data_IF_006184338628
#
_entry.id   IF_006184338628
#
_cell.length_a   1.000
_cell.length_b   1.000
_cell.length_c   1.000
_cell.angle_alpha   90.00
_cell.angle_beta   90.00
_cell.angle_gamma   90.00
#
_symmetry.space_group_name_H-M   'P 1'
#
loop_
_entity.id
_entity.type
_entity.pdbx_description
1 polymer ?
#
# COMPACT_ATOMS: atom_id res chain seq x y z
N UNK A 1 -2.57 24.78 13.68
CA UNK A 1 -2.64 24.22 12.51
C UNK A 1 -3.58 22.57 13.13
N UNK A 2 -4.96 22.41 12.14
CA UNK A 2 -5.27 21.84 12.69
C UNK A 2 -4.69 19.99 12.56
N UNK A 3 -4.70 19.06 13.65
CA UNK A 3 -4.23 17.62 14.16
C UNK A 3 -4.24 17.38 12.46
N UNK A 4 -3.36 16.57 12.08
CA UNK A 4 -3.18 15.50 10.37
C UNK A 4 -4.41 14.62 10.88
N UNK A 5 -5.93 14.81 10.33
CA UNK A 5 -6.87 14.30 10.59
C UNK A 5 -6.85 12.50 10.21
N UNK A 6 -6.99 12.06 11.17
CA UNK A 6 -7.68 10.39 10.60
C UNK A 6 -8.32 10.61 9.91
N UNK A 7 -8.48 10.05 8.16
CA UNK A 7 -9.41 9.79 7.49
C UNK A 7 -10.03 8.37 7.50
N UNK A 8 -11.64 8.09 6.88
CA UNK A 8 -12.52 7.53 6.95
C UNK A 8 -12.91 7.28 5.25
N UNK A 9 -12.71 6.01 4.75
CA UNK A 9 -13.52 5.34 3.44
C UNK A 9 -14.63 4.27 4.20
N UNK A 10 -15.82 4.67 3.00
CA UNK A 10 -16.62 3.30 2.87
C UNK A 10 -17.17 3.07 4.51
N UNK A 11 -17.47 4.38 5.16
CA UNK A 11 -18.13 3.77 6.39
C UNK A 11 -19.65 3.14 6.54
N UNK A 12 -20.07 3.37 5.38
CA UNK A 12 -20.94 2.59 5.05
C UNK A 12 -21.51 1.09 5.33
N UNK A 13 -19.98 0.37 4.77
CA UNK A 13 -20.28 -0.34 4.91
C UNK A 13 -19.69 -1.50 6.03
N UNK A 14 -19.63 -0.57 7.65
CA UNK A 14 -20.27 -1.18 8.67
C UNK A 14 -21.04 -1.61 8.87
N UNK A 15 -21.46 -2.97 8.90
CA UNK A 15 -22.77 -3.76 9.55
C UNK A 15 -23.10 -3.27 10.87
N UNK A 16 -24.75 -3.25 10.88
CA UNK A 16 -25.30 -2.70 11.83
C UNK A 16 -25.45 -3.81 12.89
N UNK A 17 -25.44 -4.96 12.29
CA UNK A 17 -25.67 -6.76 13.49
C UNK A 17 -24.11 -6.60 13.86
N UNK A 18 -23.96 -7.44 14.76
CA UNK A 18 -22.81 -7.79 15.40
C UNK A 18 -21.72 -8.12 14.82
N UNK A 19 -20.03 -7.91 14.59
CA UNK A 19 -19.00 -8.06 14.34
C UNK A 19 -18.18 -8.31 14.81
N UNK A 20 -17.05 -9.04 14.63
CA UNK A 20 -15.70 -9.24 14.57
C UNK A 20 -14.58 -8.26 13.89
N UNK A 21 -14.46 -7.29 14.20
CA UNK A 21 -13.81 -6.72 13.47
C UNK A 21 -12.14 -6.53 13.32
N UNK A 22 -11.33 -6.80 12.65
CA UNK A 22 -10.39 -7.66 12.50
C UNK A 22 -9.00 -6.15 11.66
N UNK A 23 -8.80 -5.31 12.19
CA UNK A 23 -7.95 -4.95 11.74
C UNK A 23 -6.94 -4.86 11.23
N UNK A 24 -6.21 -4.55 10.10
CA UNK A 24 -4.88 -5.45 9.66
C UNK A 24 -3.56 -5.05 10.65
N UNK A 25 -4.16 -3.48 11.50
CA UNK A 25 -2.64 -3.11 12.56
C UNK A 25 -3.89 -2.72 13.61
N UNK A 26 -3.01 -2.56 14.73
CA UNK A 26 -3.82 -1.28 15.65
C UNK A 26 -2.70 -0.77 16.91
N UNK A 27 -2.53 0.29 16.40
CA UNK A 27 -1.77 1.14 17.34
C UNK A 27 -2.66 2.18 18.56
N UNK A 28 -2.43 2.54 19.50
CA UNK A 28 -2.89 3.38 20.59
C UNK A 28 -4.04 4.55 20.31
N UNK A 29 -3.36 5.24 18.92
CA UNK A 29 -4.53 6.15 18.60
C UNK A 29 -5.10 5.53 18.20
N UNK A 30 -5.23 4.75 16.86
CA UNK A 30 -5.95 3.88 16.05
C UNK A 30 -7.12 3.09 16.97
N UNK A 31 -6.32 2.52 18.07
CA UNK A 31 -7.65 2.04 19.66
C UNK A 31 -8.99 2.96 19.21
N UNK A 32 -8.22 4.34 19.73
CA UNK A 32 -9.01 5.00 20.54
C UNK A 32 -9.83 5.73 18.83
N UNK A 33 -9.31 6.03 17.63
CA UNK A 33 -10.48 6.24 16.76
C UNK A 33 -11.56 5.00 16.87
N UNK A 34 -11.08 3.83 16.74
CA UNK A 34 -11.87 2.73 16.44
C UNK A 34 -13.02 2.72 17.57
N UNK A 35 -12.47 2.81 18.91
CA UNK A 35 -13.54 3.11 20.02
C UNK A 35 -14.54 4.34 19.50
N UNK A 36 -14.31 5.25 19.28
CA UNK A 36 -15.73 6.63 18.25
C UNK A 36 -16.19 6.17 17.71
N UNK A 37 -15.48 5.20 16.38
CA UNK A 37 -16.06 4.88 15.42
C UNK A 37 -17.32 4.10 15.32
N UNK A 38 -16.78 3.38 16.52
CA UNK A 38 -18.22 1.83 17.22
C UNK A 38 -19.10 2.42 18.51
N UNK A 39 -18.83 4.06 18.16
CA UNK A 39 -19.73 4.51 19.37
C UNK A 39 -21.07 4.39 19.45
N UNK A 40 -21.80 3.96 20.55
CA UNK A 40 -23.18 4.04 20.53
C UNK A 40 -23.54 1.78 20.58
N UNK A 41 -22.89 0.93 20.30
CA UNK A 41 -22.31 -0.10 20.68
C UNK A 41 -21.60 -0.65 21.58
N UNK A 42 -21.91 -1.99 22.39
CA UNK A 42 -21.37 -3.20 23.20
C UNK A 42 -19.88 -2.80 22.66
N UNK A 43 -18.81 -2.44 23.12
CA UNK A 43 -17.11 -2.72 22.34
C UNK A 43 -16.91 -3.48 23.25
N UNK A 44 -16.19 -4.68 22.77
CA UNK A 44 -15.25 -5.86 23.77
C UNK A 44 -13.92 -5.91 22.67
N UNK A 45 -12.81 -5.84 23.42
CA UNK A 45 -11.81 -6.11 23.28
C UNK A 45 -11.10 -7.58 22.80
N UNK A 46 -10.57 -8.40 21.98
CA UNK A 46 -9.96 -9.19 21.81
C UNK A 46 -8.42 -9.62 21.34
N UNK A 47 -7.94 -9.96 22.38
CA UNK A 47 -6.35 -10.30 22.28
C UNK A 47 -5.90 -11.55 22.31
N UNK A 48 -5.18 -11.99 21.87
CA UNK A 48 -4.68 -13.21 21.64
C UNK A 48 -3.46 -13.62 22.97
N UNK A 49 -3.23 -14.85 23.77
CA UNK A 49 -2.68 -15.00 24.79
C UNK A 49 -1.42 -14.58 25.08
N UNK A 50 -1.31 -14.65 24.04
CA UNK A 50 0.15 -14.13 23.87
C UNK A 50 0.71 -13.22 23.63
N UNK A 51 0.01 -12.21 23.11
CA UNK A 51 0.56 -11.06 21.97
C UNK A 51 1.28 -10.08 22.90
N UNK A 52 2.14 -9.30 22.97
CA UNK A 52 2.62 -8.35 23.46
C UNK A 52 1.89 -7.03 23.12
N UNK A 53 1.58 -6.07 23.44
CA UNK A 53 1.11 -4.57 23.40
C UNK A 53 1.78 -3.64 24.29
N UNK A 54 2.18 -2.60 23.05
CA UNK A 54 2.59 -1.32 23.98
C UNK A 54 1.90 -0.87 25.16
N UNK A 55 2.98 -0.21 26.50
CA UNK A 55 2.22 0.07 27.54
C UNK A 55 0.51 1.06 27.72
N UNK A 56 0.90 1.88 26.34
CA UNK A 56 -0.54 3.10 26.74
C UNK A 56 -1.33 2.37 25.87
N UNK A 57 -1.12 1.16 24.83
CA UNK A 57 -2.59 0.21 24.52
C UNK A 57 -3.10 -0.63 25.77
N UNK A 58 -2.20 -1.39 26.17
CA UNK A 58 -2.76 -2.23 27.36
C UNK A 58 -2.99 -1.34 28.53
N UNK A 59 -2.55 -0.04 28.83
CA UNK A 59 -3.34 1.02 29.83
C UNK A 59 -4.40 0.93 29.42
N UNK A 60 -5.19 1.16 28.12
CA UNK A 60 -6.46 1.81 27.60
C UNK A 60 -7.14 0.78 27.39
N UNK A 61 -6.61 -0.61 26.94
CA UNK A 61 -7.54 -2.16 27.22
C UNK A 61 -7.88 -2.34 28.40
N UNK A 62 -7.02 -2.08 29.51
CA UNK A 62 -7.65 -2.61 30.87
C UNK A 62 -8.37 -1.56 31.48
N UNK A 63 -8.25 -0.38 31.39
CA UNK A 63 -9.16 0.82 31.45
C UNK A 63 -10.39 0.48 30.92
N UNK A 64 -10.54 0.05 29.64
CA UNK A 64 -11.93 -0.13 29.09
C UNK A 64 -13.01 -1.47 30.21
N UNK A 65 -12.64 -1.97 30.59
CA UNK A 65 -13.28 -3.38 31.38
C UNK A 65 -14.00 -4.27 30.84
N UNK A 66 -13.51 -4.31 29.32
CA UNK A 66 -14.60 -5.26 28.56
C UNK A 66 -13.26 -5.85 27.49
N UNK A 67 -13.11 -7.51 28.12
CA UNK A 67 -12.32 -7.77 27.54
C UNK A 67 -12.35 -9.13 27.22
N UNK A 68 -11.94 -9.62 25.95
CA UNK A 68 -11.48 -11.27 26.13
C UNK A 68 -11.00 -11.81 25.13
N UNK A 69 -10.07 -13.36 25.27
CA UNK A 69 -8.79 -13.73 24.96
C UNK A 69 -8.60 -14.85 24.27
N UNK A 70 -8.30 -15.51 23.44
CA UNK A 70 -8.29 -16.50 22.57
C UNK A 70 -6.94 -17.30 23.03
N UNK A 71 -7.13 -18.14 22.34
CA UNK A 71 -5.35 -18.64 22.59
C UNK A 71 -5.59 -19.14 20.37
N UNK A 72 -4.32 -18.98 19.99
CA UNK A 72 -4.02 -19.13 18.24
C UNK A 72 -3.15 -20.63 18.10
N UNK A 73 -3.59 -21.36 19.24
CA UNK A 73 -2.95 -22.61 19.46
C UNK A 73 -4.23 -23.32 19.79
N UNK A 74 -5.22 -23.13 19.70
CA UNK A 74 -6.94 -24.00 20.28
C UNK A 74 -6.79 -25.02 19.05
N UNK A 75 -7.48 -26.44 19.97
CA UNK A 75 -7.42 -27.32 19.06
C UNK A 75 -8.55 -26.99 18.47
N UNK A 76 -9.42 -26.17 18.66
CA UNK A 76 -11.24 -26.75 18.64
C UNK A 76 -11.57 -24.65 18.76
N UNK A 77 -10.48 -23.89 17.73
CA UNK A 77 -11.02 -22.47 17.47
C UNK A 77 -12.85 -22.23 17.10
N UNK A 78 -13.39 -23.08 16.49
CA UNK A 78 -15.22 -22.57 16.57
C UNK A 78 -15.34 -23.00 17.70
N UNK A 79 -15.45 -23.95 18.81
CA UNK A 79 -15.76 -23.45 20.18
C UNK A 79 -15.45 -22.02 21.01
N UNK A 80 -14.01 -22.12 20.96
CA UNK A 80 -14.01 -20.56 21.12
C UNK A 80 -14.90 -19.38 20.88
N UNK A 81 -15.09 -20.04 19.18
CA UNK A 81 -16.02 -18.86 19.11
C UNK A 81 -16.80 -18.76 18.95
N UNK A 82 -18.13 -19.94 19.51
CA UNK A 82 -19.05 -20.02 20.13
C UNK A 82 -19.41 -19.05 21.23
N UNK A 83 -18.24 -19.28 22.21
CA UNK A 83 -18.28 -18.65 23.20
C UNK A 83 -18.06 -17.12 23.40
N UNK A 84 -17.37 -16.67 22.07
CA UNK A 84 -17.41 -15.30 21.66
C UNK A 84 -18.68 -14.94 20.96
N UNK A 85 -19.22 -15.37 20.49
CA UNK A 85 -20.61 -15.11 20.42
C UNK A 85 -21.75 -14.07 21.26
N UNK A 86 -21.91 -14.37 22.01
CA UNK A 86 -22.58 -13.37 23.05
C UNK A 86 -21.67 -11.68 22.56
N UNK A 87 -20.96 -11.68 22.88
CA UNK A 87 -20.35 -10.11 22.71
C UNK A 87 -21.02 -9.88 21.24
N UNK A 88 -21.03 -10.14 20.51
CA UNK A 88 -21.90 -9.68 19.29
C UNK A 88 -23.49 -9.65 18.81
N UNK A 89 -23.90 -10.25 20.80
CA UNK A 89 -25.67 -9.91 20.72
C UNK A 89 -25.86 -8.02 20.85
N UNK A 90 -27.15 -7.30 20.15
CA UNK A 90 -27.82 -6.67 19.71
C UNK A 90 -26.49 -5.82 19.25
N UNK A 91 -25.86 -6.09 17.98
CA UNK A 91 -25.15 -5.25 17.26
C UNK A 91 -23.48 -4.97 18.24
N UNK A 92 -23.47 -5.65 18.64
CA UNK A 92 -21.57 -5.70 19.61
C UNK A 92 -20.56 -5.95 18.43
N UNK A 93 -19.68 -5.02 19.01
CA UNK A 93 -18.54 -4.93 17.92
C UNK A 93 -17.51 -5.51 18.74
N UNK A 94 -17.02 -7.03 18.56
CA UNK A 94 -15.80 -7.48 19.00
C UNK A 94 -14.28 -7.18 18.42
N UNK A 95 -14.05 -6.55 18.94
CA UNK A 95 -12.25 -5.65 17.78
C UNK A 95 -10.85 -6.71 18.34
N UNK A 96 -10.66 -7.36 17.42
CA UNK A 96 -9.10 -7.91 17.36
C UNK A 96 -8.12 -7.22 18.12
N UNK A 97 -6.87 -6.77 18.47
CA UNK A 97 -6.31 -6.47 18.58
C UNK A 97 -4.98 -6.52 18.41
N UNK A 98 -3.95 -7.08 17.23
CA UNK A 98 -2.96 -7.84 16.79
C UNK A 98 -1.88 -6.70 17.89
N UNK A 99 -0.99 -8.17 18.03
CA UNK A 99 0.12 -7.82 18.87
C UNK A 99 1.38 -7.17 18.31
N UNK A 100 2.56 -6.56 18.83
CA UNK A 100 3.52 -5.96 18.15
C UNK A 100 4.21 -6.85 17.06
N UNK A 101 4.19 -6.46 15.95
CA UNK A 101 5.07 -7.07 15.05
C UNK A 101 6.15 -6.33 14.41
N UNK A 102 7.37 -7.00 14.20
CA UNK A 102 8.67 -6.38 13.23
C UNK A 102 7.75 -6.43 11.79
N UNK A 103 7.62 -5.51 11.60
CA UNK A 103 7.13 -5.16 9.74
C UNK A 103 7.76 -4.41 8.96
N UNK A 104 7.81 -4.22 7.84
CA UNK A 104 8.42 -3.09 6.38
C UNK A 104 7.33 -1.94 6.97
N UNK A 105 7.72 -1.18 7.00
CA UNK A 105 6.53 -0.03 6.65
C UNK A 105 5.43 -0.63 5.53
N UNK A 106 4.48 0.23 5.32
CA UNK A 106 3.37 -0.12 4.38
C UNK A 106 2.89 -1.99 4.47
N UNK A 107 3.55 -2.81 5.50
CA UNK A 107 2.42 -3.71 5.06
C UNK A 107 1.59 -3.18 6.12
N UNK A 108 0.37 -4.44 5.12
CA UNK A 108 -0.91 -4.20 5.62
C UNK A 108 -1.74 -5.05 5.98
N UNK A 109 -0.73 -5.95 6.91
CA UNK A 109 -1.33 -6.87 7.78
C UNK A 109 0.43 -7.55 8.52
N UNK A 110 -0.40 -6.80 9.76
CA UNK A 110 0.67 -6.91 11.00
C UNK A 110 0.30 -8.25 11.82
N UNK A 111 -1.19 -9.15 11.82
CA UNK A 111 -1.28 -10.15 12.02
C UNK A 111 -0.92 -11.37 11.72
N UNK A 112 -0.06 -12.13 12.60
CA UNK A 112 0.36 -13.72 12.48
C UNK A 112 -0.47 -14.49 11.85
N UNK A 113 0.06 -15.02 10.79
CA UNK A 113 -0.83 -16.46 9.96
C UNK A 113 -1.59 -17.33 10.99
N UNK A 114 -0.67 -17.53 12.59
CA UNK A 114 -1.49 -18.53 13.38
C UNK A 114 -2.68 -17.70 13.96
N UNK A 115 -2.59 -16.47 14.38
CA UNK A 115 -3.85 -16.10 14.92
C UNK A 115 -5.01 -15.73 14.10
N UNK A 116 -4.63 -15.17 12.77
CA UNK A 116 -5.17 -15.18 11.36
C UNK A 116 -6.25 -16.26 11.43
N UNK A 117 -5.64 -17.40 11.36
CA UNK A 117 -6.45 -18.74 11.13
C UNK A 117 -7.22 -19.09 12.01
N UNK A 118 -6.94 -18.84 13.41
CA UNK A 118 -7.79 -18.83 14.27
C UNK A 118 -9.04 -18.17 14.32
N UNK A 119 -8.72 -16.46 14.15
CA UNK A 119 -9.79 -15.32 13.75
C UNK A 119 -10.96 -16.01 12.92
N UNK A 120 -10.60 -16.27 11.77
CA UNK A 120 -11.16 -17.16 10.31
C UNK A 120 -11.63 -18.44 10.81
N UNK A 121 -11.54 -18.96 12.18
CA UNK A 121 -12.42 -20.37 12.33
C UNK A 121 -12.89 -20.48 13.24
N UNK A 122 -13.73 -18.94 13.72
CA UNK A 122 -13.93 -18.72 15.01
C UNK A 122 -15.71 -18.94 14.50
N UNK A 123 -15.67 -19.27 12.99
CA UNK A 123 -17.24 -19.00 12.45
C UNK A 123 -18.34 -17.11 12.91
N UNK A 124 -17.68 -17.05 12.97
CA UNK A 124 -18.15 -15.34 13.46
C UNK A 124 -18.54 -14.55 12.00
N UNK A 125 -19.12 -13.72 11.85
CA UNK A 125 -18.99 -12.49 10.33
C UNK A 125 -17.77 -11.52 10.79
N UNK A 126 -16.87 -11.39 9.91
CA UNK A 126 -15.49 -10.79 10.04
C UNK A 126 -15.77 -9.21 9.34
N UNK A 127 -15.64 -8.03 10.27
CA UNK A 127 -15.50 -6.60 9.42
C UNK A 127 -14.18 -6.11 9.34
N UNK A 128 -13.11 -6.52 8.14
CA UNK A 128 -11.86 -6.22 7.97
C UNK A 128 -11.51 -5.15 7.69
N UNK A 129 -10.66 -4.44 8.59
CA UNK A 129 -10.22 -2.78 8.47
C UNK A 129 -9.15 -2.67 8.17
N UNK A 130 -8.85 -2.10 6.82
CA UNK A 130 -7.33 -1.96 6.58
C UNK A 130 -6.71 -0.35 6.96
N UNK A 131 -6.15 0.02 7.66
CA UNK A 131 -5.17 0.72 8.06
C UNK A 131 -4.21 1.36 7.73
N UNK A 132 -3.97 2.17 6.48
CA UNK A 132 -3.14 2.78 5.74
C UNK A 132 -2.27 3.82 6.69
N UNK A 133 -1.20 3.89 6.44
CA UNK A 133 -0.18 5.34 6.76
C UNK A 133 0.66 5.94 6.15
N UNK A 134 0.10 7.04 5.56
CA UNK A 134 0.38 7.72 4.35
C UNK A 134 1.86 8.16 5.08
N UNK A 135 1.98 8.79 6.02
CA UNK A 135 3.50 9.32 6.30
C UNK A 135 4.45 8.13 6.52
N UNK A 136 4.50 7.04 6.56
CA UNK A 136 5.27 5.87 6.53
C UNK A 136 5.60 5.59 5.29
N UNK A 137 5.01 5.62 4.48
CA UNK A 137 5.43 5.67 2.98
C UNK A 137 5.44 6.50 1.97
N UNK A 138 5.19 7.65 2.51
CA UNK A 138 5.59 8.99 1.82
C UNK A 138 7.11 9.26 0.96
N UNK A 139 6.97 9.26 -0.12
CA UNK A 139 7.96 9.85 -1.19
C UNK A 139 8.74 11.09 -0.73
N UNK A 140 9.99 11.57 -1.19
CA UNK A 140 10.32 12.61 -0.44
C UNK A 140 10.36 14.28 -0.90
N UNK A 141 9.50 13.53 -2.11
CA UNK A 141 9.11 15.12 -2.57
C UNK A 141 7.48 14.99 -2.42
N UNK A 142 7.02 14.61 -1.31
CA UNK A 142 5.27 14.84 -0.48
C UNK A 142 5.96 15.16 0.91
N UNK A 143 5.12 16.54 1.07
CA UNK A 143 5.31 16.70 2.69
C UNK A 143 4.81 15.65 3.86
N UNK A 144 5.47 15.32 4.45
CA UNK A 144 5.39 14.43 5.41
C UNK A 144 3.65 15.15 6.17
N UNK A 145 3.82 16.12 6.71
CA UNK A 145 2.75 16.78 7.38
C UNK A 145 1.57 17.04 6.85
N UNK A 146 1.46 17.06 5.72
CA UNK A 146 0.64 17.38 4.61
C UNK A 146 -0.45 16.25 4.55
N UNK A 147 -0.20 15.12 5.14
CA UNK A 147 -0.37 13.87 4.99
C UNK A 147 -1.24 13.32 6.40
N UNK A 148 -2.11 12.84 6.12
CA UNK A 148 -3.45 12.33 7.30
C UNK A 148 -2.07 11.21 8.07
N UNK A 149 -2.34 10.75 9.16
CA UNK A 149 -1.58 9.97 9.87
C UNK A 149 -2.40 8.32 9.62
N UNK A 150 -3.66 8.25 9.92
CA UNK A 150 -4.14 7.33 9.27
C UNK A 150 -5.15 7.54 8.17
N UNK A 151 -5.51 6.16 7.47
CA UNK A 151 -6.32 5.72 6.46
C UNK A 151 -7.37 5.17 6.81
N UNK A 152 -8.39 4.78 7.38
CA UNK A 152 -9.30 3.64 7.70
C UNK A 152 -10.17 3.64 6.56
N UNK A 153 -9.91 2.29 5.70
CA UNK A 153 -10.31 2.03 4.60
C UNK A 153 -11.58 1.05 5.43
N UNK A 154 -12.81 1.25 5.47
CA UNK A 154 -13.91 -0.22 5.79
C UNK A 154 -13.75 -1.40 4.47
N UNK A 155 -13.39 -2.47 4.94
CA UNK A 155 -13.39 -3.73 3.53
C UNK A 155 -15.01 -4.20 3.45
N UNK A 156 -15.10 -4.85 2.72
CA UNK A 156 -16.15 -5.82 2.77
C UNK A 156 -16.20 -6.34 3.65
N UNK A 157 -17.32 -6.54 4.43
CA UNK A 157 -17.78 -7.46 5.46
C UNK A 157 -17.77 -9.12 5.10
N UNK A 158 -17.31 -9.83 5.39
CA UNK A 158 -17.37 -11.12 5.15
C UNK A 158 -18.35 -12.11 6.54
N UNK A 159 -19.40 -12.94 5.58
CA UNK A 159 -20.44 -13.27 6.35
C UNK A 159 -19.49 -15.12 7.27
N UNK A 160 -20.07 -15.15 8.05
CA UNK A 160 -19.50 -16.77 9.10
C UNK A 160 -19.01 -17.41 7.78
N UNK A 161 -19.65 -17.85 6.80
CA UNK A 161 -19.44 -18.99 5.71
C UNK A 161 -18.48 -18.47 4.90
N UNK A 162 -18.32 -17.34 4.66
CA UNK A 162 -17.41 -16.93 3.79
C UNK A 162 -15.71 -16.91 4.36
N UNK A 163 -16.16 -16.73 5.65
CA UNK A 163 -14.33 -16.34 6.73
C UNK A 163 -13.37 -17.51 6.66
N UNK A 164 -12.55 -16.77 5.79
CA UNK A 164 -11.15 -17.83 5.72
C UNK A 164 -10.32 -16.42 5.67
N UNK A 165 -8.91 -17.38 5.26
CA UNK A 165 -7.91 -16.39 5.63
C UNK A 165 -7.34 -15.71 4.11
N UNK A 166 -7.60 -16.48 3.09
CA UNK A 166 -7.90 -16.03 1.60
C UNK A 166 -9.08 -14.80 1.72
N UNK A 167 -9.96 -15.29 1.94
CA UNK A 167 -11.44 -13.61 1.57
C UNK A 167 -10.78 -12.53 2.69
N UNK A 168 -10.13 -12.74 3.99
CA UNK A 168 -10.19 -11.82 4.84
C UNK A 168 -8.41 -10.82 4.13
N UNK A 169 -7.70 -11.91 3.53
CA UNK A 169 -6.75 -10.86 2.83
C UNK A 169 -7.03 -10.07 1.30
N UNK A 170 -8.44 -10.98 0.40
CA UNK A 170 -8.66 -10.34 -0.06
C UNK A 170 -9.00 -8.70 -0.40
N UNK A 171 -10.33 -9.10 1.02
CA UNK A 171 -10.78 -8.17 1.33
C UNK A 171 -10.02 -6.82 2.10
N UNK A 172 -9.11 -7.15 3.02
CA UNK A 172 -8.02 -6.06 3.24
C UNK A 172 -7.49 -5.26 2.26
N UNK A 173 -6.80 -6.05 1.11
CA UNK A 173 -5.78 -5.41 0.27
C UNK A 173 -6.88 -4.67 -0.59
N UNK A 174 -7.79 -5.25 -1.09
CA UNK A 174 -9.36 -4.45 -1.76
C UNK A 174 -9.03 -2.92 -0.70
N UNK A 175 -9.59 -2.73 0.71
CA UNK A 175 -9.47 -1.99 1.05
C UNK A 175 -8.43 -1.30 0.83
N UNK A 176 -6.77 -1.56 0.91
CA UNK A 176 -5.77 -1.05 1.10
C UNK A 176 -5.85 -0.51 -0.16
N UNK A 177 -5.92 -1.11 -1.40
CA UNK A 177 -5.85 -0.56 -2.94
C UNK A 177 -6.91 1.07 -3.11
N UNK A 178 -8.17 0.85 -2.08
CA UNK A 178 -8.97 2.27 -2.23
C UNK A 178 -8.29 3.04 -1.15
N UNK A 179 -7.71 3.03 -0.72
CA UNK A 179 -6.87 4.36 0.60
C UNK A 179 -5.35 4.29 -0.06
N UNK A 180 -4.80 3.72 -0.73
CA UNK A 180 -3.91 3.79 -1.76
C UNK A 180 -3.81 4.62 -2.78
N UNK A 181 -4.74 4.57 -3.99
CA UNK A 181 -5.40 5.22 -4.88
C UNK A 181 -6.09 6.61 -4.43
N UNK A 182 -6.44 7.18 -3.00
CA UNK A 182 -6.81 8.08 -2.90
C UNK A 182 -5.96 9.34 -2.74
N UNK A 183 -4.78 8.91 -3.05
CA UNK A 183 -3.27 9.78 -2.52
C UNK A 183 -3.42 10.83 -3.80
N UNK A 184 -3.59 12.38 -3.06
CA UNK A 184 -3.23 13.23 -4.23
C UNK A 184 -1.80 12.62 -5.27
N UNK A 185 -0.97 12.39 -4.82
CA UNK A 185 0.22 12.07 -5.83
C UNK A 185 -0.41 11.54 -6.82
N UNK A 186 -1.42 10.51 -6.76
CA UNK A 186 -2.00 9.80 -8.22
C UNK A 186 -2.63 11.33 -9.11
N UNK A 187 -3.21 11.83 -8.51
CA UNK A 187 -3.35 12.81 -9.41
C UNK A 187 -2.95 14.11 -9.84
N UNK A 188 -1.71 13.61 -10.41
CA UNK A 188 -0.32 14.64 -10.55
C UNK A 188 0.42 14.09 -11.70
N UNK A 189 1.23 14.75 -12.10
CA UNK A 189 1.97 14.33 -13.31
C UNK A 189 3.68 13.04 -12.86
N UNK A 190 3.41 12.36 -13.37
CA UNK A 190 4.57 11.50 -13.13
C UNK A 190 6.02 12.06 -13.28
N UNK A 191 6.07 12.64 -14.35
CA UNK A 191 7.07 13.54 -15.24
C UNK A 191 7.28 14.74 -14.13
N UNK A 192 6.52 15.40 -13.20
CA UNK A 192 6.57 16.07 -12.31
C UNK A 192 7.48 15.92 -11.13
N UNK A 193 6.75 15.05 -10.87
CA UNK A 193 7.10 14.08 -9.46
C UNK A 193 8.39 13.28 -9.70
N UNK A 194 9.17 12.83 -10.58
CA UNK A 194 10.16 12.53 -10.87
C UNK A 194 11.22 13.74 -11.02
N UNK A 195 10.87 14.78 -11.88
CA UNK A 195 11.85 16.03 -12.14
C UNK A 195 11.85 16.85 -10.52
N UNK A 196 10.84 17.43 -9.91
CA UNK A 196 10.97 17.69 -8.16
C UNK A 196 11.95 16.40 -7.69
N UNK A 197 11.98 15.73 -7.25
CA UNK A 197 12.47 14.23 -6.85
C UNK A 197 13.88 14.07 -7.23
N UNK A 198 14.00 14.55 -8.10
CA UNK A 198 15.64 14.03 -9.00
C UNK A 198 16.24 15.80 -8.88
N UNK A 199 14.91 17.06 -8.82
CA UNK A 199 16.34 18.30 -8.35
C UNK A 199 16.24 18.66 -7.12
N UNK A 200 15.50 18.07 -5.56
CA UNK A 200 15.62 18.08 -4.89
C UNK A 200 16.67 17.13 -3.91
N UNK A 201 17.29 16.04 -5.02
CA UNK A 201 18.02 15.44 -4.26
C UNK A 201 19.33 15.56 -5.22
N UNK A 202 19.24 16.36 -6.21
CA UNK A 202 20.66 17.06 -6.95
C UNK A 202 21.96 16.13 -6.45
N UNK A 203 22.02 17.22 -5.51
CA UNK A 203 23.75 16.73 -4.81
C UNK A 203 23.75 15.92 -3.70
N UNK A 204 22.49 15.39 -3.04
CA UNK A 204 22.33 14.39 -1.79
C UNK A 204 22.78 13.13 -2.30
N UNK A 205 22.13 12.54 -3.48
CA UNK A 205 21.93 11.04 -3.67
C UNK A 205 22.52 10.80 -5.48
N UNK A 206 23.04 9.86 -5.39
CA UNK A 206 23.91 9.04 -6.39
C UNK A 206 22.63 7.47 -7.02
N UNK A 207 23.01 7.17 -8.53
CA UNK A 207 22.29 5.82 -8.63
C UNK A 207 23.59 5.23 -9.11
N UNK A 208 23.82 3.68 -8.56
CA UNK A 208 24.97 3.09 -8.26
C UNK A 208 24.30 1.89 -9.84
N UNK A 209 25.07 2.04 -10.66
CA UNK A 209 24.84 1.28 -11.92
C UNK A 209 26.08 0.05 -12.02
N UNK A 210 25.14 -1.14 -11.64
CA UNK A 210 26.10 -2.64 -11.41
C UNK A 210 26.54 -3.38 -12.54
N UNK A 211 26.27 -2.97 -13.79
CA UNK A 211 26.64 -3.03 -15.01
C UNK A 211 27.95 -3.23 -14.54
N UNK A 212 28.80 -1.61 -14.75
CA UNK A 212 30.26 -1.22 -14.67
C UNK A 212 30.07 -0.52 -13.17
N UNK A 213 29.79 -0.94 -12.04
CA UNK A 213 29.90 -0.26 -11.06
C UNK A 213 29.95 1.31 -10.66
N UNK A 214 29.46 2.22 -11.75
CA UNK A 214 29.54 3.77 -11.95
C UNK A 214 28.38 4.27 -10.99
N UNK A 215 29.00 5.37 -11.03
CA UNK A 215 27.68 6.30 -10.23
C UNK A 215 27.49 7.70 -10.80
N UNK A 216 26.25 8.30 -10.99
CA UNK A 216 25.90 9.42 -11.38
C UNK A 216 25.09 9.94 -10.35
N UNK A 217 25.34 11.18 -10.71
CA UNK A 217 24.43 11.92 -9.35
C UNK A 217 23.09 12.33 -9.96
N UNK A 218 22.15 12.47 -9.07
CA UNK A 218 20.70 12.67 -9.71
C UNK A 218 20.50 13.85 -10.43
N UNK A 219 21.54 15.17 -10.02
CA UNK A 219 21.16 16.16 -11.52
C UNK A 219 21.99 15.93 -12.41
N UNK A 220 23.09 15.06 -12.70
CA UNK A 220 23.78 15.04 -13.84
C UNK A 220 22.64 13.99 -14.88
N UNK A 221 21.72 12.91 -14.08
CA UNK A 221 20.71 12.44 -14.44
C UNK A 221 19.73 13.24 -15.02
N UNK A 222 19.29 14.71 -14.55
CA UNK A 222 18.29 15.42 -14.80
C UNK A 222 18.77 16.06 -15.62
N UNK A 223 19.64 16.90 -15.93
CA UNK A 223 20.39 17.51 -16.79
C UNK A 223 20.33 16.93 -18.30
N UNK A 224 20.64 15.68 -18.36
CA UNK A 224 20.96 14.98 -19.49
C UNK A 224 19.49 14.47 -19.46
N UNK A 225 18.67 14.19 -18.98
CA UNK A 225 17.10 13.64 -19.31
C UNK A 225 16.34 14.98 -20.06
N UNK A 226 16.33 16.39 -19.30
CA UNK A 226 16.21 17.33 -19.87
C UNK A 226 16.72 17.96 -21.45
N UNK A 227 17.48 17.39 -21.46
CA UNK A 227 18.72 18.06 -22.61
C UNK A 227 18.18 17.11 -23.86
N UNK A 228 18.37 15.61 -23.18
CA UNK A 228 17.77 14.96 -24.57
C UNK A 228 16.58 14.87 -24.69
N UNK A 229 15.42 15.28 -23.87
CA UNK A 229 13.99 15.62 -24.08
C UNK A 229 13.82 16.38 -24.96
N UNK A 230 14.25 17.41 -25.74
CA UNK A 230 14.20 18.35 -26.84
C UNK A 230 14.03 17.63 -28.23
N UNK A 231 15.71 17.27 -27.79
CA UNK A 231 16.33 16.13 -29.32
C UNK A 231 14.84 15.38 -29.49
N UNK A 232 14.45 14.69 -28.50
CA UNK A 232 13.27 13.63 -28.78
C UNK A 232 12.21 14.65 -28.74
N UNK A 233 11.66 15.61 -28.82
CA UNK A 233 10.14 16.69 -29.68
C UNK A 233 10.65 17.07 -30.90
N UNK A 234 11.89 16.99 -31.07
CA UNK A 234 12.09 17.23 -32.63
C UNK A 234 12.06 16.21 -33.55
N UNK A 235 12.80 15.17 -33.33
CA UNK A 235 12.61 13.60 -34.07
C UNK A 235 11.65 13.41 -34.12
N UNK A 236 10.44 13.22 -33.67
CA UNK A 236 8.93 12.66 -33.58
C UNK A 236 7.59 13.14 -33.10
N UNK A 237 6.42 13.76 -33.82
CA UNK A 237 5.38 14.24 -33.41
C UNK A 237 4.36 13.13 -32.62
N UNK A 238 5.00 11.79 -32.33
CA UNK A 238 4.24 10.63 -32.10
C UNK A 238 4.33 10.47 -30.49
N UNK A 239 2.72 9.94 -30.28
CA UNK A 239 2.87 9.96 -28.37
C UNK A 239 4.15 9.05 -27.63
N UNK A 240 4.81 8.26 -28.77
CA UNK A 240 4.86 6.68 -28.11
C UNK A 240 6.59 7.41 -28.64
N UNK A 241 7.52 6.50 -27.80
CA UNK A 241 9.43 6.30 -28.48
C UNK A 241 9.61 5.22 -27.82
N UNK A 242 10.14 4.13 -28.86
CA UNK A 242 10.54 2.88 -28.42
C UNK A 242 12.19 3.14 -27.79
N UNK A 243 12.26 2.43 -26.71
CA UNK A 243 13.54 2.60 -26.09
C UNK A 243 14.24 0.82 -26.41
N UNK A 244 15.04 0.70 -26.71
CA UNK A 244 16.22 -0.60 -27.06
C UNK A 244 17.63 -0.72 -26.51
N UNK A 245 17.56 -0.42 -25.20
CA UNK A 245 18.58 -0.16 -24.20
C UNK A 245 18.39 -1.21 -23.18
N UNK A 246 19.86 -1.98 -22.42
CA UNK A 246 19.35 -2.83 -21.58
C UNK A 246 19.17 -1.75 -20.03
N UNK A 247 18.88 -2.13 -18.85
CA UNK A 247 18.71 -1.80 -17.61
C UNK A 247 19.90 -1.07 -17.52
N UNK A 248 20.16 0.38 -16.92
CA UNK A 248 21.43 0.84 -16.60
C UNK A 248 20.82 2.40 -16.68
N UNK A 249 22.21 3.14 -16.46
CA UNK A 249 22.21 5.04 -16.03
C UNK A 249 21.81 5.53 -18.22
N UNK A 250 22.12 4.96 -18.95
CA UNK A 250 21.66 5.34 -20.31
C UNK A 250 20.22 4.56 -20.65
N UNK A 251 19.70 3.24 -20.27
CA UNK A 251 18.03 3.39 -19.83
C UNK A 251 17.30 4.36 -19.41
N UNK A 252 18.03 4.25 -18.09
CA UNK A 252 16.83 5.01 -17.10
C UNK A 252 17.10 6.82 -17.76
N UNK A 253 18.04 7.39 -18.08
CA UNK A 253 18.01 8.78 -19.22
C UNK A 253 17.13 8.80 -19.84
N UNK A 254 17.17 8.09 -20.96
CA UNK A 254 16.17 7.40 -21.79
C UNK A 254 14.74 7.88 -21.70
N UNK A 255 14.26 6.52 -20.69
CA UNK A 255 13.18 6.91 -20.35
C UNK A 255 12.36 8.05 -19.82
N UNK A 256 13.61 8.49 -18.38
CA UNK A 256 13.39 10.22 -17.98
C UNK A 256 13.07 11.42 -19.07
N UNK A 257 13.87 11.09 -20.03
CA UNK A 257 14.18 12.01 -21.40
C UNK A 257 12.97 11.87 -22.32
N UNK A 258 12.29 10.80 -22.35
CA UNK A 258 10.91 10.47 -23.18
C UNK A 258 9.55 11.34 -22.57
N UNK A 259 9.76 10.58 -20.82
CA UNK A 259 8.88 11.08 -19.66
C UNK A 259 8.49 12.77 -19.92
N UNK A 260 9.83 13.71 -20.00
CA UNK A 260 9.72 15.03 -20.21
C UNK A 260 9.27 15.53 -21.45
N UNK A 261 9.81 14.89 -22.49
CA UNK A 261 9.41 15.42 -23.95
C UNK A 261 7.62 15.02 -23.70
N UNK A 262 7.16 15.03 -22.78
CA UNK A 262 5.59 14.32 -22.60
C UNK A 262 5.19 13.38 -23.64
N UNK A 263 6.43 12.11 -23.43
CA UNK A 263 5.71 11.14 -24.23
C UNK A 263 6.02 9.83 -23.62
N UNK A 264 5.26 8.75 -23.90
CA UNK A 264 4.85 7.63 -22.99
C UNK A 264 6.57 6.47 -23.67
N UNK A 265 7.03 6.16 -23.20
CA UNK A 265 8.32 5.57 -23.05
C UNK A 265 7.90 4.09 -23.55
N UNK A 266 8.25 3.26 -24.42
CA UNK A 266 8.14 1.88 -24.88
C UNK A 266 9.72 1.14 -24.68
N UNK A 267 9.53 0.17 -23.80
CA UNK A 267 10.61 -0.21 -23.45
C UNK A 267 10.53 -1.62 -24.41
N UNK A 268 11.79 -1.77 -25.68
CA UNK A 268 11.22 -3.46 -26.48
C UNK A 268 12.33 -4.31 -26.07
N UNK A 269 11.65 -5.76 -25.62
CA UNK A 269 12.75 -6.62 -25.23
C UNK A 269 13.62 -6.95 -26.58
N UNK A 270 15.00 -6.88 -26.60
CA UNK A 270 16.23 -6.86 -27.58
C UNK A 270 16.19 -8.26 -27.68
N UNK A 271 15.86 -8.89 -26.49
CA UNK A 271 15.85 -10.50 -26.75
C UNK A 271 15.00 -11.20 -27.67
N UNK A 272 13.52 -10.68 -27.56
CA UNK A 272 12.40 -11.43 -28.35
C UNK A 272 13.00 -11.43 -29.53
N UNK A 273 12.50 -12.33 -30.86
CA UNK A 273 12.42 -12.63 -32.10
C UNK A 273 12.13 -11.60 -33.00
N UNK A 274 12.11 -11.66 -34.29
CA UNK A 274 12.17 -10.57 -34.91
C UNK A 274 10.72 -10.02 -35.10
N UNK A 275 9.57 -11.45 -35.40
CA UNK A 275 8.13 -10.97 -35.26
C UNK A 275 7.39 -10.62 -34.20
N UNK A 276 7.96 -10.78 -32.93
CA UNK A 276 7.75 -10.44 -31.52
C UNK A 276 7.77 -8.69 -31.86
N UNK A 277 9.29 -8.51 -31.98
CA UNK A 277 9.66 -7.06 -32.07
C UNK A 277 8.54 -6.20 -33.42
N UNK A 278 8.28 -7.15 -34.46
CA UNK A 278 7.42 -6.79 -35.26
C UNK A 278 6.28 -6.24 -34.87
N UNK A 279 5.79 -7.10 -34.19
CA UNK A 279 4.09 -6.70 -33.61
C UNK A 279 4.14 -5.69 -32.71
N UNK A 280 5.15 -5.62 -31.22
CA UNK A 280 5.50 -4.66 -30.12
C UNK A 280 5.44 -2.95 -31.74
N UNK A 281 6.10 -3.31 -32.49
CA UNK A 281 6.05 -1.48 -33.06
C UNK A 281 5.04 -1.15 -33.65
N UNK A 282 4.37 -2.19 -33.96
CA UNK A 282 3.02 -2.23 -34.67
C UNK A 282 2.18 -1.67 -33.83
N UNK A 283 2.22 -2.27 -32.98
CA UNK A 283 0.82 -2.03 -31.65
C UNK A 283 1.52 -0.82 -30.76
N UNK A 284 2.46 -0.46 -30.64
CA UNK A 284 2.91 0.62 -30.03
C UNK A 284 2.67 1.77 -30.86
N UNK A 285 2.85 1.65 -32.14
CA UNK A 285 2.89 3.06 -33.30
C UNK A 285 3.92 4.03 -33.03
N UNK A 286 5.10 3.29 -32.80
CA UNK A 286 6.17 4.15 -32.98
C UNK A 286 6.64 4.20 -33.62
N UNK A 287 7.51 5.22 -34.11
CA UNK A 287 8.71 5.69 -35.37
C UNK A 287 9.74 6.06 -34.87
N UNK A 288 10.27 6.31 -33.87
CA UNK A 288 11.61 6.45 -33.47
C UNK A 288 11.71 5.93 -32.15
N UNK A 289 13.57 5.46 -32.40
CA UNK A 289 14.15 4.24 -31.37
C UNK A 289 15.20 4.91 -30.72
N UNK A 290 15.32 4.75 -29.21
CA UNK A 290 16.47 5.54 -28.73
C UNK A 290 17.24 3.82 -28.70
N UNK A 291 18.43 3.71 -29.00
CA UNK A 291 19.27 2.51 -28.99
C UNK A 291 20.78 2.73 -29.28
N UNK A 292 21.62 1.72 -29.31
CA UNK A 292 23.10 1.62 -29.38
C UNK A 292 23.34 0.96 -30.51
N UNK A 293 24.48 0.65 -30.73
CA UNK A 293 24.76 0.33 -31.85
C UNK A 293 25.22 -1.47 -31.74
N UNK A 294 25.08 -1.98 -30.11
CA UNK A 294 25.21 -3.29 -30.40
C UNK A 294 24.34 -3.96 -30.35
N UNK A 295 23.08 -3.18 -30.59
CA UNK A 295 21.51 -3.79 -29.92
C UNK A 295 20.84 -3.30 -31.42
N UNK A 296 21.59 -2.71 -32.70
CA UNK A 296 20.97 -2.35 -34.23
C UNK A 296 21.41 -3.43 -35.23
#
# INVERSE_FOLDING_TARGET
MPSPSTQILHKDRIPTSGVLVVPGRLNFEQAIFLEKLFAGRTITWLIEETSHHAPQLRSHLEKSGSGAMFSATDAAPKDAGKQLLPYLSNGGALIYVPGQAAVRNATPCHIPSAHLRALCAFDLPILPIAIDCPRESSLSVVGRSSLPTSVFAIAKPLTAAESSVAAYHQSLLEANEEAFSSRSLFKGSLAMTLLQGLKKNASAYRILDGSDDSEIAYGKILAAAIVFSKFIREETEQPRVAIVLPPGKAGLIANLAVLFAGKTPVNLNFTAGPEAIRSCIRQAGVDRFITADPFV
#
